data_IF_365633996769
#
_entry.id   IF_365633996769
#
_cell.length_a   1.000
_cell.length_b   1.000
_cell.length_c   1.000
_cell.angle_alpha   90.00
_cell.angle_beta   90.00
_cell.angle_gamma   90.00
#
_symmetry.space_group_name_H-M   'P 1'
#
loop_
_entity.id
_entity.type
_entity.pdbx_description
1 polymer ?
#
# COMPACT_ATOMS: atom_id res chain seq x y z
N UNK A 1 -9.87 4.15 -8.06
CA UNK A 1 -10.93 5.02 -7.36
C UNK A 1 -12.27 4.63 -7.24
N UNK A 2 -13.37 4.33 -8.21
CA UNK A 2 -14.84 4.06 -8.09
C UNK A 2 -14.76 2.59 -7.00
N UNK A 3 -13.98 1.58 -7.39
CA UNK A 3 -13.86 0.60 -6.55
C UNK A 3 -13.79 1.07 -4.62
N UNK A 4 -13.15 1.46 -4.17
CA UNK A 4 -12.35 2.02 -3.13
C UNK A 4 -13.52 2.89 -2.31
N UNK A 5 -14.11 3.57 -3.36
CA UNK A 5 -14.96 4.92 -3.01
C UNK A 5 -16.32 4.08 -2.51
N UNK A 6 -16.99 3.14 -3.42
CA UNK A 6 -18.15 2.86 -3.18
C UNK A 6 -17.58 1.69 -2.31
N UNK A 7 -17.11 0.48 -1.92
CA UNK A 7 -16.54 -0.27 -0.61
C UNK A 7 -16.61 0.14 0.04
N UNK A 8 -15.84 1.22 0.33
CA UNK A 8 -15.53 2.15 1.93
C UNK A 8 -17.15 3.15 1.58
N UNK A 9 -18.04 3.47 1.34
CA UNK A 9 -19.51 4.18 1.48
C UNK A 9 -20.21 3.05 1.72
N UNK A 10 -20.56 1.92 1.10
CA UNK A 10 -21.30 0.68 1.85
C UNK A 10 -20.85 0.15 3.47
N UNK A 11 -19.40 -0.04 3.66
CA UNK A 11 -18.90 -0.21 4.85
C UNK A 11 -19.37 0.71 5.88
N UNK A 12 -19.36 2.02 5.29
CA UNK A 12 -19.55 3.27 6.06
C UNK A 12 -20.92 3.34 6.67
N UNK A 13 -21.83 3.07 5.78
CA UNK A 13 -23.23 3.09 5.68
C UNK A 13 -23.55 1.13 7.24
N UNK A 14 -23.12 0.55 6.51
CA UNK A 14 -23.03 -1.06 7.41
C UNK A 14 -22.64 -1.10 8.35
N UNK A 15 -21.36 0.11 8.67
CA UNK A 15 -20.84 0.12 10.29
C UNK A 15 -21.91 0.88 11.34
N UNK A 16 -22.60 2.08 10.43
CA UNK A 16 -23.62 2.51 11.37
C UNK A 16 -24.29 1.57 12.43
N UNK A 17 -25.38 0.86 11.75
CA UNK A 17 -25.99 -0.23 12.14
C UNK A 17 -25.05 -1.22 13.08
N UNK A 18 -24.08 -1.60 12.67
CA UNK A 18 -23.25 -2.97 13.39
C UNK A 18 -22.54 -2.46 14.27
N UNK A 19 -21.99 -1.16 14.46
CA UNK A 19 -21.17 -0.80 15.95
C UNK A 19 -22.27 0.50 16.82
N UNK A 20 -23.51 0.44 16.18
CA UNK A 20 -24.49 1.11 17.21
C UNK A 20 -24.66 0.65 18.34
N UNK A 21 -24.01 1.61 19.30
CA UNK A 21 -24.23 1.19 20.83
C UNK A 21 -22.74 0.75 21.45
N UNK A 22 -21.86 0.50 20.32
CA UNK A 22 -20.42 -0.22 20.92
C UNK A 22 -19.41 1.03 21.22
N UNK A 23 -18.86 0.72 22.41
CA UNK A 23 -17.85 1.86 23.06
C UNK A 23 -16.66 2.50 22.59
N UNK A 24 -16.55 3.42 22.20
CA UNK A 24 -15.75 4.15 21.19
C UNK A 24 -16.12 4.04 19.68
N UNK A 25 -17.41 4.00 18.82
CA UNK A 25 -17.80 4.52 18.04
C UNK A 25 -16.98 5.71 17.02
N UNK A 26 -17.18 6.69 17.66
CA UNK A 26 -16.84 7.82 17.17
C UNK A 26 -15.02 7.69 16.57
N UNK A 27 -14.45 7.04 17.32
CA UNK A 27 -12.73 6.45 17.61
C UNK A 27 -12.84 5.41 16.39
N UNK A 28 -14.11 4.67 16.29
CA UNK A 28 -13.85 3.85 15.06
C UNK A 28 -14.12 4.44 13.44
N UNK A 29 -14.99 5.33 13.66
CA UNK A 29 -15.29 5.59 12.46
C UNK A 29 -14.10 6.92 11.95
N UNK A 30 -13.76 7.77 12.93
CA UNK A 30 -11.99 8.71 13.03
C UNK A 30 -11.28 7.45 11.83
N UNK A 31 -11.07 6.17 12.39
CA UNK A 31 -10.01 5.41 12.22
C UNK A 31 -10.37 4.73 10.40
N UNK A 32 -11.46 4.30 10.65
CA UNK A 32 -12.20 4.37 9.22
C UNK A 32 -12.04 5.04 8.17
N UNK A 33 -12.48 6.13 8.50
CA UNK A 33 -12.02 7.29 7.83
C UNK A 33 -10.83 7.77 7.44
N UNK A 34 -9.98 7.84 8.13
CA UNK A 34 -8.76 8.00 8.26
C UNK A 34 -7.89 6.60 7.20
N UNK A 35 -8.32 5.60 7.18
CA UNK A 35 -8.16 4.47 6.25
C UNK A 35 -8.49 4.53 4.91
N UNK A 36 -9.64 5.33 4.62
CA UNK A 36 -10.35 5.87 3.28
C UNK A 36 -9.44 6.76 2.24
N UNK A 37 -9.22 7.72 3.67
CA UNK A 37 -8.66 8.86 2.99
C UNK A 37 -7.26 8.47 2.85
N UNK A 38 -6.39 7.50 3.46
CA UNK A 38 -5.29 7.20 2.80
C UNK A 38 -4.98 6.14 1.53
N UNK A 39 -5.95 5.65 1.40
CA UNK A 39 -6.57 4.35 0.47
C UNK A 39 -6.59 5.70 -0.33
N UNK A 40 -7.31 6.14 -0.76
CA UNK A 40 -7.86 7.13 -1.83
C UNK A 40 -6.21 8.48 -2.52
N UNK A 41 -5.44 8.68 -1.42
CA UNK A 41 -4.38 9.02 -1.54
C UNK A 41 -3.57 8.50 -2.46
N UNK A 42 -3.53 7.10 -1.50
CA UNK A 42 -2.58 6.37 -2.34
C UNK A 42 -2.82 5.87 -4.01
N UNK A 43 -4.17 6.13 -4.39
CA UNK A 43 -4.39 6.05 -5.77
C UNK A 43 -4.40 6.98 -6.44
N UNK A 44 -4.35 7.79 -6.07
CA UNK A 44 -4.12 9.70 -6.67
C UNK A 44 -2.47 9.79 -6.72
N UNK A 45 -1.84 9.11 -5.87
CA UNK A 45 -0.35 9.76 -6.00
C UNK A 45 0.53 9.72 -6.99
N UNK A 46 0.59 10.68 -7.69
CA UNK A 46 1.68 11.37 -8.70
C UNK A 46 3.08 11.12 -8.97
N UNK A 47 3.48 10.78 -8.01
CA UNK A 47 4.63 10.25 -8.10
C UNK A 47 4.98 8.87 -7.01
N UNK A 48 5.98 8.03 -7.37
CA UNK A 48 5.81 6.49 -5.89
C UNK A 48 6.34 6.84 -4.72
N UNK A 49 7.33 8.49 -4.62
CA UNK A 49 7.36 8.72 -3.39
C UNK A 49 6.36 9.12 -2.33
N UNK A 50 5.21 9.62 -3.20
CA UNK A 50 3.95 10.39 -2.66
C UNK A 50 2.96 8.73 -2.16
N UNK A 51 3.28 8.01 -2.92
CA UNK A 51 2.67 6.62 -2.73
C UNK A 51 3.24 6.16 -1.77
N UNK A 52 4.29 6.13 -1.70
CA UNK A 52 4.89 5.36 -0.33
C UNK A 52 4.33 6.03 1.37
N UNK A 53 4.15 7.46 1.47
CA UNK A 53 3.49 7.91 2.47
C UNK A 53 2.41 7.78 2.86
N UNK A 54 1.19 7.54 1.82
CA UNK A 54 -0.44 6.74 2.02
C UNK A 54 -0.17 5.91 2.23
N UNK A 55 0.61 4.96 1.42
CA UNK A 55 0.76 3.33 1.85
C UNK A 55 1.65 3.03 3.55
N UNK A 56 2.32 3.28 3.86
CA UNK A 56 2.36 3.73 5.57
C UNK A 56 1.49 4.38 5.92
N UNK A 57 0.58 5.31 5.58
CA UNK A 57 -0.05 5.82 6.27
C UNK A 57 -1.86 4.51 6.62
N UNK A 58 -1.80 4.30 5.31
CA UNK A 58 -2.29 2.71 4.89
C UNK A 58 -2.19 1.57 6.10
N UNK A 59 -1.14 1.46 6.59
CA UNK A 59 -0.18 0.41 7.61
C UNK A 59 -0.54 0.58 9.22
N UNK A 60 -0.80 2.30 9.43
CA UNK A 60 -0.68 2.61 10.47
C UNK A 60 -2.64 2.66 10.73
N UNK A 61 -2.87 2.98 9.92
CA UNK A 61 -4.58 2.80 9.49
C UNK A 61 -5.19 1.75 9.91
N UNK A 62 -4.76 0.64 9.19
CA UNK A 62 -5.12 -0.42 9.61
C UNK A 62 -4.72 -0.81 11.00
N UNK A 63 -3.77 -1.22 11.21
CA UNK A 63 -2.98 -0.88 12.94
C UNK A 63 -4.16 -0.63 14.21
N UNK A 64 -4.69 0.43 14.00
CA UNK A 64 -5.46 1.21 14.90
C UNK A 64 -6.77 0.51 14.59
N UNK A 65 -7.29 0.05 13.35
CA UNK A 65 -8.57 -0.65 13.10
C UNK A 65 -8.66 -2.15 13.78
N UNK A 66 -7.20 -2.93 13.49
CA UNK A 66 -7.45 -4.31 13.84
C UNK A 66 -7.07 -4.32 15.42
N UNK A 67 -6.43 -3.20 16.03
CA UNK A 67 -6.56 -3.55 17.66
C UNK A 67 -7.70 -2.51 17.98
N UNK A 68 -8.91 -2.26 17.42
CA UNK A 68 -9.84 -1.27 17.71
C UNK A 68 -10.34 -1.96 19.10
N UNK A 69 -10.38 -3.03 19.43
CA UNK A 69 -10.99 -3.87 20.62
C UNK A 69 -9.52 -3.92 21.59
N UNK A 70 -9.04 -3.09 22.13
CA UNK A 70 -7.71 -3.06 22.45
C UNK A 70 -7.72 -3.69 24.24
N UNK A 71 -8.84 -3.85 24.61
CA UNK A 71 -9.43 -4.55 26.03
C UNK A 71 -8.42 -6.31 25.89
N UNK A 72 -9.19 -6.46 24.81
CA UNK A 72 -8.29 -8.33 24.37
C UNK A 72 -7.34 -8.27 24.21
N UNK A 73 -6.36 -8.89 24.54
CA UNK A 73 -5.08 -9.43 24.74
C UNK A 73 -5.33 -9.84 22.92
N UNK A 74 -5.81 -10.99 22.39
CA UNK A 74 -5.90 -11.23 20.80
C UNK A 74 -6.01 -10.31 19.94
N UNK A 75 -6.65 -9.09 19.67
CA UNK A 75 -6.62 -8.40 18.97
C UNK A 75 -5.18 -7.11 19.37
N UNK A 76 -4.92 -6.95 20.58
CA UNK A 76 -3.52 -6.41 20.80
C UNK A 76 -2.28 -6.71 19.98
N UNK A 77 -2.06 -8.67 20.11
CA UNK A 77 -1.21 -8.87 19.46
C UNK A 77 -1.53 -9.24 17.97
N UNK A 78 -2.98 -9.46 17.54
CA UNK A 78 -2.98 -9.59 15.67
C UNK A 78 -2.31 -7.89 15.21
N UNK A 79 -2.72 -6.73 15.94
CA UNK A 79 -2.37 -5.70 15.42
C UNK A 79 -1.13 -5.44 15.41
N UNK A 80 -0.32 -5.51 16.48
CA UNK A 80 0.62 -5.69 16.72
C UNK A 80 1.87 -7.01 15.34
N UNK A 81 1.38 -7.74 15.28
CA UNK A 81 1.79 -8.66 14.67
C UNK A 81 1.11 -8.12 12.95
N UNK A 82 0.51 -7.95 12.55
CA UNK A 82 0.25 -7.20 11.33
C UNK A 82 1.22 -6.11 11.26
N UNK A 83 1.10 -5.19 12.11
CA UNK A 83 2.00 -3.73 11.70
C UNK A 83 3.53 -4.15 11.69
N UNK A 84 3.89 -5.32 12.54
CA UNK A 84 5.56 -5.61 12.36
C UNK A 84 5.85 -6.36 10.98
N UNK A 85 5.17 -6.98 10.73
CA UNK A 85 5.34 -7.41 9.56
C UNK A 85 5.41 -6.94 8.26
N UNK A 86 4.21 -5.84 8.17
CA UNK A 86 3.82 -5.21 6.93
C UNK A 86 4.79 -4.03 6.91
N UNK A 87 5.41 -3.21 7.94
CA UNK A 87 6.62 -2.66 8.85
C UNK A 87 8.30 -2.68 8.07
N UNK A 88 8.37 -4.31 8.55
CA UNK A 88 9.64 -5.05 7.99
C UNK A 88 9.61 -5.13 6.41
N UNK A 89 8.67 -5.26 5.47
CA UNK A 89 8.17 -5.42 4.28
C UNK A 89 8.30 -3.92 3.94
N UNK A 90 7.92 -3.01 4.08
CA UNK A 90 8.03 -1.63 3.80
C UNK A 90 8.78 -1.02 3.95
N UNK A 91 10.10 -1.37 4.70
CA UNK A 91 11.61 -0.92 4.59
C UNK A 91 12.09 -1.27 3.58
N UNK A 92 11.89 -2.64 2.70
CA UNK A 92 12.45 -2.97 1.43
C UNK A 92 12.05 -2.17 0.26
N UNK A 93 10.85 -1.55 0.82
CA UNK A 93 9.97 -1.19 -0.33
C UNK A 93 10.46 0.50 -0.31
N UNK A 94 11.04 1.01 0.71
CA UNK A 94 11.59 2.13 0.86
C UNK A 94 12.89 2.58 0.34
N UNK A 95 13.82 1.25 0.69
CA UNK A 95 15.45 1.03 0.24
C UNK A 95 15.57 1.31 -1.67
N UNK A 96 13.88 0.57 -1.83
CA UNK A 96 13.74 -0.05 -3.62
C UNK A 96 13.56 1.52 -4.20
N UNK A 97 12.88 2.38 -3.68
CA UNK A 97 12.62 3.44 -3.98
C UNK A 97 13.39 4.49 -4.38
N UNK A 98 13.94 4.32 -2.82
CA UNK A 98 15.58 5.22 -2.79
C UNK A 98 16.42 4.73 -3.81
N UNK A 99 16.74 3.80 -4.06
CA UNK A 99 17.52 3.43 -5.17
C UNK A 99 17.42 3.67 -6.00
N UNK A 100 15.91 2.87 -6.79
CA UNK A 100 15.30 3.71 -8.00
C UNK A 100 16.13 5.47 -8.55
N UNK A 101 15.49 5.76 -7.14
CA UNK A 101 15.39 7.44 -7.89
C UNK A 101 16.50 8.10 -7.65
N UNK A 102 17.69 7.27 -7.34
CA UNK A 102 19.00 7.91 -7.01
C UNK A 102 19.49 7.40 -8.53
N UNK A 103 18.95 6.30 -8.95
CA UNK A 103 19.92 5.88 -10.24
C UNK A 103 19.15 6.96 -11.26
N UNK A 104 17.45 6.76 -11.18
CA UNK A 104 16.80 7.60 -12.47
C UNK A 104 16.32 9.20 -12.58
N UNK A 105 17.05 9.57 -11.11
CA UNK A 105 17.02 10.92 -11.15
C UNK A 105 15.24 11.29 -10.75
N UNK A 106 14.42 10.67 -10.89
CA UNK A 106 12.99 10.92 -10.68
C UNK A 106 11.90 9.42 -10.31
N UNK A 107 11.17 10.95 -9.08
CA UNK A 107 10.16 9.63 -8.37
C UNK A 107 8.83 9.73 -9.05
N UNK A 108 8.53 10.51 -10.15
CA UNK A 108 7.45 10.62 -11.40
C UNK A 108 6.88 9.20 -11.83
N UNK A 109 5.35 8.98 -11.93
CA UNK A 109 5.09 8.52 -12.34
C UNK A 109 4.67 8.84 -14.01
N UNK A 110 4.39 9.96 -14.07
CA UNK A 110 4.33 10.51 -15.72
C UNK A 110 6.18 10.49 -16.33
N UNK A 111 6.29 9.94 -17.37
CA UNK A 111 7.33 10.42 -17.90
C UNK A 111 7.05 11.13 -19.17
N UNK A 112 6.26 11.34 -19.48
CA UNK A 112 5.85 11.94 -20.96
C UNK A 112 6.25 13.62 -20.85
N UNK A 113 6.68 13.99 -20.00
CA UNK A 113 7.27 15.47 -19.52
C UNK A 113 8.68 16.02 -19.36
N UNK A 114 9.32 15.52 -19.11
CA UNK A 114 10.74 16.30 -18.60
C UNK A 114 11.55 15.32 -18.32
N UNK A 115 11.66 14.47 -19.18
CA UNK A 115 13.09 13.96 -19.94
C UNK A 115 13.27 12.39 -20.65
N UNK A 116 11.75 11.88 -20.97
CA UNK A 116 11.60 11.39 -22.07
C UNK A 116 12.27 11.49 -23.60
N UNK A 117 11.72 12.52 -24.08
CA UNK A 117 12.51 13.27 -25.20
C UNK A 117 14.26 12.89 -25.36
N UNK A 118 14.95 12.94 -24.15
CA UNK A 118 16.57 12.47 -24.07
C UNK A 118 16.77 11.16 -24.30
N UNK A 119 15.94 9.79 -23.78
CA UNK A 119 15.71 8.56 -23.55
C UNK A 119 14.91 7.79 -24.62
N UNK A 120 14.17 8.35 -25.27
CA UNK A 120 13.24 7.46 -25.91
C UNK A 120 13.18 8.36 -27.66
N UNK A 121 13.93 6.99 -28.52
CA UNK A 121 12.91 7.31 -29.67
C UNK A 121 11.44 6.74 -29.71
N UNK A 122 10.83 7.54 -30.48
CA UNK A 122 9.21 7.67 -30.33
C UNK A 122 8.73 6.31 -30.27
N UNK A 123 7.84 5.72 -28.78
CA UNK A 123 7.33 4.99 -28.67
C UNK A 123 7.02 4.87 -27.24
N UNK A 124 5.99 4.85 -27.04
CA UNK A 124 5.26 4.67 -25.53
C UNK A 124 5.46 3.12 -24.47
N UNK A 125 6.96 3.07 -23.90
CA UNK A 125 7.05 2.26 -23.70
C UNK A 125 6.84 2.30 -22.19
N UNK A 126 6.39 1.19 -21.04
CA UNK A 126 6.13 1.33 -19.83
C UNK A 126 7.78 2.28 -19.33
N UNK A 127 7.00 2.84 -18.36
CA UNK A 127 7.99 3.00 -16.93
C UNK A 127 9.13 2.41 -16.70
N UNK A 128 9.21 0.76 -16.34
CA UNK A 128 9.99 0.26 -16.20
C UNK A 128 11.14 -0.14 -17.84
N UNK A 129 10.38 -0.42 -18.84
CA UNK A 129 11.02 -1.00 -19.88
C UNK A 129 12.29 -0.07 -20.41
N UNK A 130 11.62 1.53 -20.13
CA UNK A 130 12.46 2.90 -20.46
C UNK A 130 13.69 2.73 -19.84
N UNK A 131 14.01 2.56 -18.26
CA UNK A 131 14.99 2.65 -17.58
C UNK A 131 15.72 1.54 -17.48
N UNK A 132 15.18 0.29 -18.27
CA UNK A 132 15.85 -0.91 -17.96
C UNK A 132 16.99 -1.34 -19.46
N UNK A 133 17.08 -0.30 -20.31
CA UNK A 133 17.71 0.11 -21.42
C UNK A 133 18.86 0.58 -20.73
N UNK A 134 18.95 1.70 -19.69
CA UNK A 134 20.01 2.54 -19.32
C UNK A 134 20.63 1.34 -18.35
N UNK A 135 19.67 0.80 -17.30
CA UNK A 135 20.45 0.16 -16.35
C UNK A 135 21.29 -1.19 -16.69
N UNK A 136 21.12 -1.76 -17.89
CA UNK A 136 22.27 -2.65 -18.75
C UNK A 136 23.14 -2.19 -19.17
N UNK A 137 23.49 -0.55 -19.20
CA UNK A 137 24.57 0.09 -19.59
C UNK A 137 25.32 0.38 -18.86
N UNK A 138 24.49 0.68 -17.29
CA UNK A 138 25.31 1.58 -16.15
C UNK A 138 25.59 0.42 -14.38
N UNK A 139 25.52 -1.03 -15.25
CA UNK A 139 25.84 -2.05 -14.03
C UNK A 139 24.45 -2.66 -13.72
N UNK A 140 24.10 -3.71 -14.74
CA UNK A 140 22.86 -4.45 -15.11
C UNK A 140 22.42 -4.95 -13.95
N UNK A 141 22.73 -4.93 -12.31
CA UNK A 141 22.10 -5.29 -11.02
C UNK A 141 21.06 -4.63 -10.33
N UNK A 142 21.26 -3.36 -10.46
CA UNK A 142 20.65 -2.47 -9.75
C UNK A 142 19.10 -2.05 -9.48
N UNK A 143 18.47 -1.66 -11.22
CA UNK A 143 17.41 -1.57 -11.36
C UNK A 143 16.79 -2.93 -10.59
N UNK A 144 17.38 -4.11 -11.02
CA UNK A 144 16.24 -4.99 -10.89
C UNK A 144 16.50 -5.47 -9.67
N UNK A 145 17.39 -5.35 -8.90
CA UNK A 145 17.16 -4.85 -7.33
C UNK A 145 16.47 -4.38 -6.66
N UNK A 146 16.52 -2.94 -7.09
CA UNK A 146 15.55 -1.69 -6.59
C UNK A 146 13.73 -2.15 -6.85
N UNK A 147 13.80 -3.03 -8.14
CA UNK A 147 12.09 -3.28 -8.44
C UNK A 147 12.03 -4.69 -7.43
N UNK A 148 12.74 -5.57 -7.57
CA UNK A 148 12.62 -6.65 -6.27
C UNK A 148 12.24 -6.16 -4.84
N UNK A 149 13.29 -4.88 -4.39
CA UNK A 149 12.73 -4.74 -2.99
C UNK A 149 11.45 -3.95 -2.67
N UNK A 150 11.15 -3.11 -4.29
CA UNK A 150 9.43 -2.45 -3.70
C UNK A 150 8.32 -3.83 -3.91
N UNK A 151 9.01 -4.73 -5.14
CA UNK A 151 7.80 -5.94 -5.11
C UNK A 151 8.04 -6.88 -3.66
N UNK A 152 8.70 -7.01 -2.79
CA UNK A 152 9.23 -7.19 -1.11
C UNK A 152 7.78 -6.45 -0.49
N UNK A 153 7.81 -5.32 -0.69
CA UNK A 153 7.08 -4.61 0.36
C UNK A 153 5.71 -4.22 -0.10
N UNK A 154 5.29 -4.26 -1.50
CA UNK A 154 3.98 -5.32 -2.14
C UNK A 154 3.40 -6.35 -1.71
N UNK A 155 4.28 -7.54 -1.33
CA UNK A 155 4.15 -8.64 -1.55
C UNK A 155 3.92 -9.07 0.44
N UNK A 156 4.71 -7.61 1.15
CA UNK A 156 4.21 -7.66 2.35
C UNK A 156 2.25 -7.31 2.71
N UNK A 157 1.96 -6.27 2.23
CA UNK A 157 0.44 -5.74 2.00
C UNK A 157 -0.15 -6.54 2.02
N UNK A 158 0.05 -7.50 0.45
CA UNK A 158 -0.51 -8.32 -0.42
C UNK A 158 -0.66 -9.92 0.55
N UNK A 159 0.26 -10.15 1.51
CA UNK A 159 -0.26 -11.22 2.26
C UNK A 159 0.48 -12.21 1.20
N UNK A 160 1.63 -11.92 0.85
CA UNK A 160 2.16 -13.14 0.10
C UNK A 160 3.12 -14.05 0.93
N UNK A 161 3.16 -15.39 0.58
CA UNK A 161 4.17 -16.40 1.16
C UNK A 161 5.52 -15.77 1.40
N UNK A 162 6.35 -15.67 1.95
CA UNK A 162 5.88 -16.11 3.27
C UNK A 162 5.52 -15.20 4.40
N UNK A 163 5.53 -13.66 4.09
CA UNK A 163 4.88 -12.53 4.84
C UNK A 163 2.81 -12.48 4.97
N UNK A 164 2.28 -13.71 4.76
CA UNK A 164 0.75 -13.59 4.84
C UNK A 164 0.48 -14.15 6.28
N UNK A 165 1.26 -14.34 7.15
CA UNK A 165 0.88 -14.79 8.49
C UNK A 165 0.29 -13.84 9.22
N UNK A 166 0.19 -12.49 9.03
CA UNK A 166 -0.82 -11.29 9.67
C UNK A 166 -2.26 -11.49 9.43
N UNK A 167 -2.00 -11.91 8.53
CA UNK A 167 -3.56 -11.97 7.34
C UNK A 167 -4.79 -12.59 8.29
N UNK A 168 -4.37 -13.89 8.59
CA UNK A 168 -5.33 -14.83 9.83
C UNK A 168 -5.70 -13.52 10.67
N UNK A 169 -4.84 -13.29 11.47
CA UNK A 169 -4.87 -12.91 12.99
C UNK A 169 -5.50 -11.12 12.74
N UNK A 170 -5.58 -10.62 11.50
CA UNK A 170 -5.90 -9.41 11.32
C UNK A 170 -7.67 -9.49 11.64
N UNK A 171 -8.16 -10.85 11.51
CA UNK A 171 -9.87 -11.13 11.31
C UNK A 171 -10.26 -10.98 13.07
N UNK A 172 -9.16 -10.52 13.94
CA UNK A 172 -9.74 -10.19 15.36
C UNK A 172 -10.20 -8.72 15.33
N UNK A 173 -10.29 -7.91 14.44
CA UNK A 173 -10.74 -6.48 14.34
C UNK A 173 -12.14 -6.84 14.34
N UNK A 174 -13.29 -5.83 14.49
CA UNK A 174 -14.58 -5.15 13.41
C UNK A 174 -14.72 -6.02 12.28
N UNK A 175 -15.66 -6.55 12.02
CA UNK A 175 -16.14 -7.46 10.44
C UNK A 175 -16.37 -6.12 9.71
N UNK A 176 -17.04 -5.17 10.07
CA UNK A 176 -16.89 -4.42 8.41
C UNK A 176 -15.10 -4.02 8.02
N UNK A 177 -14.01 -3.35 9.22
CA UNK A 177 -13.07 -3.47 8.89
C UNK A 177 -12.60 -4.46 8.68
N UNK A 178 -12.40 -5.68 8.80
CA UNK A 178 -12.24 -6.79 7.93
C UNK A 178 -12.63 -6.78 6.38
N UNK A 179 -13.38 -6.51 6.27
CA UNK A 179 -14.17 -6.97 4.94
C UNK A 179 -13.19 -5.41 4.11
N UNK A 180 -13.28 -4.46 4.66
CA UNK A 180 -12.46 -3.63 3.94
C UNK A 180 -11.01 -3.75 3.35
N UNK A 181 -10.46 -3.93 4.42
CA UNK A 181 -8.77 -4.57 4.63
C UNK A 181 -8.58 -5.67 3.68
N UNK A 182 -9.00 -6.54 3.95
CA UNK A 182 -8.77 -7.84 2.83
C UNK A 182 -9.42 -8.22 1.59
N UNK A 183 -10.88 -7.54 1.24
CA UNK A 183 -11.45 -8.01 0.55
C UNK A 183 -11.46 -6.69 -0.44
N UNK A 184 -10.75 -5.00 -0.43
CA UNK A 184 -11.24 -3.97 -1.49
C UNK A 184 -10.15 -3.55 -1.71
N UNK A 185 -9.11 -3.59 -0.56
CA UNK A 185 -8.06 -1.93 -0.29
C UNK A 185 -6.93 -2.84 0.13
N UNK A 186 -6.50 -3.28 1.39
CA UNK A 186 -5.03 -3.12 1.74
C UNK A 186 -4.21 -4.31 1.18
N UNK A 187 -4.88 -4.85 0.90
CA UNK A 187 -4.61 -6.34 0.13
C UNK A 187 -4.62 -6.04 -1.56
N UNK A 188 -5.31 -5.29 -1.94
CA UNK A 188 -5.25 -5.59 -3.26
C UNK A 188 -3.90 -3.97 -3.81
N UNK A 189 -3.41 -3.88 -2.58
CA UNK A 189 -2.50 -2.08 -2.76
C UNK A 189 -1.17 -3.07 -3.98
N UNK A 190 -0.53 -3.94 -3.74
CA UNK A 190 0.32 -4.25 -3.49
C UNK A 190 -0.02 -4.84 -5.16
N UNK A 191 -0.72 -5.40 -5.68
CA UNK A 191 -1.51 -5.76 -6.81
C UNK A 191 -1.45 -4.20 -7.53
N UNK A 192 -1.68 -3.29 -6.88
CA UNK A 192 -2.19 -1.68 -7.83
C UNK A 192 -0.73 -1.34 -7.97
N UNK A 193 0.21 -1.66 -7.07
CA UNK A 193 1.38 -1.09 -7.10
C UNK A 193 2.10 -1.63 -8.37
N UNK A 194 2.26 -2.92 -8.19
CA UNK A 194 3.52 -3.84 -9.60
C UNK A 194 1.97 -2.81 -11.00
N UNK A 195 0.72 -3.00 -11.34
CA UNK A 195 0.07 -2.48 -12.26
C UNK A 195 0.64 -1.44 -12.27
N UNK A 196 0.85 -0.27 -11.39
CA UNK A 196 1.30 1.05 -11.85
C UNK A 196 2.76 1.43 -12.17
N UNK A 197 3.59 -0.08 -11.82
CA UNK A 197 4.94 0.39 -11.97
C UNK A 197 5.22 -0.13 -13.74
N UNK A 198 3.99 -1.10 -13.76
CA UNK A 198 4.57 -2.00 -15.44
C UNK A 198 3.19 -2.15 -15.83
#
# INVERSE_FOLDING_TARGET
LIVISTVSLMVHIYSFGYMHGEKGFQRYYAFLSLFTMSMLGLVLATNIFQMYMFWELVGVSSYLLIGFYYPLKPAIAASKKAFIVTRFADMFFLIGILMFGYFTHSFSFNFAGHGAEVIMGEGTTPFIMADYGRAITAGAMIIPTALTLMFIGGAGKSAMFPLHIWLPDAMEGPTPVSALIHAATMVVAGVFQIARMF
#
